data_IF_550278170067
#
_entry.id   IF_550278170067
#
_cell.length_a   1.000
_cell.length_b   1.000
_cell.length_c   1.000
_cell.angle_alpha   90.00
_cell.angle_beta   90.00
_cell.angle_gamma   90.00
#
_symmetry.space_group_name_H-M   'P 1'
#
loop_
_entity.id
_entity.type
_entity.pdbx_description
1 polymer ?
#
# COMPACT_ATOMS: atom_id res chain seq x y z
N UNK A 1 -8.21 -13.69 16.06
CA UNK A 1 -7.82 -12.96 15.40
C UNK A 1 -8.46 -12.82 14.59
N UNK A 2 -8.42 -11.83 13.14
CA UNK A 2 -8.61 -11.38 12.17
C UNK A 2 -8.18 -12.05 10.98
N UNK A 3 -9.55 -12.81 10.23
CA UNK A 3 -8.88 -13.41 9.07
C UNK A 3 -8.83 -12.86 7.62
N UNK A 4 -7.96 -13.20 6.53
CA UNK A 4 -8.24 -11.73 5.46
C UNK A 4 -9.35 -12.02 5.01
N UNK A 5 -10.15 -12.89 4.82
CA UNK A 5 -11.62 -13.07 4.05
C UNK A 5 -12.91 -11.85 5.14
N UNK A 6 -12.22 -11.92 5.97
CA UNK A 6 -13.23 -11.04 6.97
C UNK A 6 -12.89 -9.70 7.03
N UNK A 7 -11.18 -9.15 6.44
CA UNK A 7 -10.58 -8.01 6.31
C UNK A 7 -11.05 -7.71 5.15
N UNK A 8 -11.28 -7.94 4.24
CA UNK A 8 -11.40 -7.83 3.23
C UNK A 8 -12.57 -7.90 2.65
N UNK A 9 -13.78 -7.76 3.26
CA UNK A 9 -15.27 -8.07 3.10
C UNK A 9 -15.32 -6.76 3.76
N UNK A 10 -14.66 -6.31 4.87
CA UNK A 10 -15.09 -4.99 5.70
C UNK A 10 -14.47 -3.78 4.73
N UNK A 11 -13.45 -3.93 4.29
CA UNK A 11 -12.42 -2.94 3.19
C UNK A 11 -13.86 -2.56 2.44
N UNK A 12 -13.96 -3.47 1.63
CA UNK A 12 -15.18 -3.31 0.50
C UNK A 12 -16.60 -2.91 0.74
N UNK A 13 -16.83 -2.90 2.01
CA UNK A 13 -17.82 -2.20 2.88
C UNK A 13 -17.59 -0.52 3.09
N UNK A 14 -17.09 -0.34 2.86
CA UNK A 14 -16.43 0.97 2.98
C UNK A 14 -15.42 1.59 1.39
N UNK A 15 -15.03 0.93 0.73
CA UNK A 15 -13.98 1.30 -0.30
C UNK A 15 -14.57 0.41 -1.88
N UNK A 16 -15.23 1.31 -2.45
CA UNK A 16 -15.79 0.48 -3.67
C UNK A 16 -15.51 1.21 -5.29
N UNK A 17 -14.78 1.84 -5.28
CA UNK A 17 -13.74 2.56 -5.96
C UNK A 17 -12.70 1.60 -6.55
N UNK A 18 -12.64 1.06 -7.82
CA UNK A 18 -11.93 -0.04 -8.45
C UNK A 18 -10.45 -0.14 -7.98
N UNK A 19 -10.03 1.22 -8.51
CA UNK A 19 -8.59 2.19 -8.05
C UNK A 19 -7.95 1.74 -6.35
N UNK A 20 -9.20 2.21 -5.50
CA UNK A 20 -8.85 1.91 -4.03
C UNK A 20 -9.05 0.27 -3.84
N UNK A 21 -9.39 -0.36 -4.42
CA UNK A 21 -9.58 -1.88 -4.14
C UNK A 21 -8.49 -2.29 -4.60
N UNK A 22 -7.67 -2.09 -6.19
CA UNK A 22 -6.50 -2.37 -6.29
C UNK A 22 -5.49 -2.14 -5.75
N UNK A 23 -5.08 -0.73 -4.94
CA UNK A 23 -4.29 0.29 -4.68
C UNK A 23 -4.25 -0.87 -3.13
N UNK A 24 -5.21 -1.39 -2.17
CA UNK A 24 -5.53 -2.15 -1.25
C UNK A 24 -4.77 -3.67 -1.01
N UNK A 25 -4.68 -4.21 -2.59
CA UNK A 25 -4.57 -5.55 -2.88
C UNK A 25 -3.26 -5.68 -2.63
N UNK A 26 -2.58 -4.60 -3.71
CA UNK A 26 -1.29 -4.26 -3.36
C UNK A 26 -0.39 -3.89 -2.69
N UNK A 27 -1.00 -3.39 -2.02
CA UNK A 27 -0.57 -2.91 -0.72
C UNK A 27 -0.35 -4.38 0.45
N UNK A 28 -1.38 -4.92 0.24
CA UNK A 28 -1.65 -6.70 1.14
C UNK A 28 -0.37 -6.91 0.58
N UNK A 29 -0.07 -7.24 -0.57
CA UNK A 29 1.16 -8.07 -1.44
C UNK A 29 2.52 -7.74 -1.02
N UNK A 30 2.91 -6.54 -1.13
CA UNK A 30 3.74 -5.75 -1.12
C UNK A 30 3.98 -6.05 0.66
N UNK A 31 3.51 -5.90 1.48
CA UNK A 31 3.91 -5.85 2.93
C UNK A 31 3.96 -7.41 3.27
N UNK A 32 3.20 -8.23 3.10
CA UNK A 32 3.81 -9.80 2.31
C UNK A 32 4.99 -10.40 2.38
N UNK A 33 5.61 -9.66 0.95
CA UNK A 33 6.35 -9.62 0.32
C UNK A 33 8.20 -9.01 1.74
N UNK A 34 7.37 -8.09 1.84
CA UNK A 34 8.42 -7.32 2.68
C UNK A 34 9.21 -7.92 4.68
N UNK A 35 7.59 -8.18 4.86
CA UNK A 35 7.86 -9.61 5.86
C UNK A 35 8.86 -10.74 5.60
N UNK A 36 8.31 -11.45 4.73
CA UNK A 36 9.07 -12.64 3.87
C UNK A 36 10.69 -12.38 3.89
N UNK A 37 10.76 -10.99 3.36
CA UNK A 37 12.29 -10.84 2.86
C UNK A 37 13.10 -10.12 3.75
N UNK A 38 12.67 -9.25 4.95
CA UNK A 38 12.83 -8.85 5.85
C UNK A 38 13.04 -9.49 7.02
N UNK A 39 12.62 -10.63 7.53
CA UNK A 39 13.09 -11.38 8.28
C UNK A 39 11.85 -11.65 9.21
N UNK A 40 10.58 -10.93 8.67
CA UNK A 40 9.69 -11.12 9.58
C UNK A 40 8.68 -12.31 9.25
N UNK A 41 8.85 -13.83 8.55
CA UNK A 41 8.09 -14.37 7.67
C UNK A 41 7.28 -14.96 8.97
N UNK A 42 7.18 -14.95 9.84
CA UNK A 42 6.06 -15.32 11.25
C UNK A 42 5.32 -14.36 10.94
N UNK A 43 5.27 -13.36 10.82
CA UNK A 43 4.28 -12.02 10.85
C UNK A 43 3.55 -11.86 9.98
N UNK A 44 4.04 -12.04 8.45
CA UNK A 44 3.40 -12.00 7.11
C UNK A 44 2.00 -11.73 6.64
N UNK A 45 1.30 -12.74 7.02
CA UNK A 45 -0.02 -12.59 7.06
C UNK A 45 -0.86 -11.12 7.99
N UNK A 46 -0.27 -10.77 9.19
CA UNK A 46 -0.08 -9.87 10.09
C UNK A 46 -0.04 -8.23 8.88
N UNK A 47 1.59 -8.43 8.69
CA UNK A 47 1.85 -7.65 7.45
C UNK A 47 0.73 -7.20 6.33
N UNK A 48 0.44 -8.06 6.02
CA UNK A 48 -0.09 -8.51 5.07
C UNK A 48 -1.92 -7.61 4.70
N UNK A 49 -2.50 -7.82 5.95
CA UNK A 49 -3.82 -7.51 6.87
C UNK A 49 -3.49 -5.85 6.85
N UNK A 50 -2.59 -5.41 7.54
CA UNK A 50 -1.95 -3.76 7.99
C UNK A 50 -2.35 -3.05 6.59
N UNK A 51 -1.55 -3.65 5.27
CA UNK A 51 -1.47 -3.40 3.86
C UNK A 51 -2.86 -3.57 3.15
N UNK A 52 -3.81 -4.25 3.49
CA UNK A 52 -4.71 -4.83 3.06
C UNK A 52 -5.93 -3.33 3.69
N UNK A 53 -5.82 -2.90 4.91
CA UNK A 53 -7.07 -1.96 5.52
C UNK A 53 -6.25 -0.66 5.71
N UNK A 54 -4.86 -0.24 5.25
CA UNK A 54 -4.30 1.36 5.67
C UNK A 54 -5.77 2.51 5.21
N UNK A 55 -5.90 2.34 4.13
CA UNK A 55 -7.09 2.87 3.80
C UNK A 55 -8.40 3.30 3.65
N UNK A 56 -8.65 1.79 4.71
CA UNK A 56 -9.90 1.58 5.10
C UNK A 56 -11.20 2.69 5.36
N UNK A 57 -10.98 4.07 5.66
CA UNK A 57 -11.77 5.05 5.49
C UNK A 57 -11.68 6.18 4.69
N UNK A 58 -10.31 5.88 3.75
CA UNK A 58 -10.19 6.93 2.67
C UNK A 58 -11.27 7.36 1.68
N UNK A 59 -11.92 6.37 0.86
CA UNK A 59 -12.70 6.69 0.08
C UNK A 59 -14.16 7.67 0.45
N UNK A 60 -14.20 6.94 2.06
CA UNK A 60 -15.94 7.77 2.42
C UNK A 60 -15.51 8.73 3.42
N UNK A 61 -14.20 8.84 3.78
CA UNK A 61 -14.22 9.86 4.97
C UNK A 61 -12.81 10.19 5.03
N UNK A 62 -12.98 11.45 3.46
CA UNK A 62 -11.17 11.76 2.98
C UNK A 62 -10.51 12.60 3.59
N UNK A 63 -11.30 13.47 4.48
CA UNK A 63 -11.33 14.97 5.44
C UNK A 63 -10.71 14.36 6.90
N UNK A 64 -10.93 13.03 7.05
CA UNK A 64 -10.71 12.36 8.13
C UNK A 64 -10.72 11.08 8.09
N UNK A 65 -8.98 11.37 7.23
CA UNK A 65 -7.97 10.04 6.83
C UNK A 65 -6.99 9.44 8.08
N UNK A 66 -7.21 8.35 8.40
CA UNK A 66 -6.36 7.60 9.23
C UNK A 66 -7.22 7.93 10.80
N UNK A 67 -8.01 9.03 10.83
CA UNK A 67 -8.67 9.30 12.44
C UNK A 67 -10.19 8.44 12.42
N UNK A 68 -10.57 8.32 10.83
CA UNK A 68 -11.79 7.19 11.04
C UNK A 68 -11.41 6.06 10.94
N UNK A 69 -10.38 5.76 10.59
CA UNK A 69 -9.71 4.47 10.74
C UNK A 69 -10.22 3.57 12.49
N UNK A 70 -10.19 4.18 13.14
CA UNK A 70 -9.40 3.38 14.46
C UNK A 70 -11.54 2.93 14.72
N UNK A 71 -12.27 3.93 14.67
CA UNK A 71 -14.06 3.11 14.48
C UNK A 71 -14.18 2.58 13.68
N UNK A 72 -13.91 2.35 12.48
CA UNK A 72 -14.01 1.67 11.43
C UNK A 72 -13.35 0.21 11.87
N UNK A 73 -12.33 0.10 12.38
CA UNK A 73 -11.21 -1.34 12.64
C UNK A 73 -12.06 -1.73 13.84
N UNK A 74 -12.45 -1.20 14.50
CA UNK A 74 -13.24 -1.34 15.79
C UNK A 74 -14.26 -2.60 15.61
N UNK A 75 -15.41 -2.46 14.19
CA UNK A 75 -16.33 -2.90 13.95
C UNK A 75 -16.04 -4.28 13.56
N UNK A 76 -14.56 -4.72 13.61
CA UNK A 76 -13.70 -6.02 13.43
C UNK A 76 -13.14 -6.69 14.49
N UNK A 77 -13.23 -5.87 15.82
CA UNK A 77 -12.40 -6.41 16.80
C UNK A 77 -11.22 -6.07 16.18
N UNK A 78 -10.46 -5.39 15.67
CA UNK A 78 -8.99 -5.00 15.20
C UNK A 78 -8.24 -5.28 16.62
N UNK A 79 -7.43 -5.56 16.45
CA UNK A 79 -5.96 -5.56 17.43
C UNK A 79 -5.90 -4.68 17.51
N UNK A 80 -5.36 -3.72 18.67
CA UNK A 80 -4.72 -2.32 18.92
C UNK A 80 -3.52 -2.07 17.63
N UNK A 81 -2.11 -3.55 17.87
CA UNK A 81 -1.33 -3.14 16.72
C UNK A 81 -1.59 -3.27 15.56
N UNK A 82 -2.76 -3.47 14.86
CA UNK A 82 -3.04 -3.19 13.68
C UNK A 82 -4.08 -1.55 13.56
N UNK A 83 -4.98 -1.33 14.16
CA UNK A 83 -5.05 0.02 14.66
C UNK A 83 -4.06 0.62 14.37
N UNK A 84 -2.94 0.74 15.27
CA UNK A 84 -1.99 1.81 15.28
C UNK A 84 -0.96 1.80 14.20
N UNK A 85 -0.89 0.71 13.39
CA UNK A 85 0.25 0.49 11.59
C UNK A 85 -0.89 1.26 11.03
N UNK A 86 -2.58 1.25 11.01
CA UNK A 86 -3.29 1.78 9.97
C UNK A 86 -3.03 3.55 10.57
N UNK A 87 -3.01 3.66 11.30
CA UNK A 87 -3.15 5.14 11.72
C UNK A 87 -1.75 5.82 11.57
N UNK A 88 -0.71 4.83 11.69
CA UNK A 88 0.90 5.26 11.69
C UNK A 88 1.37 5.89 10.20
N UNK A 89 0.47 4.92 8.67
CA UNK A 89 1.18 5.22 7.66
C UNK A 89 0.79 6.58 7.24
N UNK A 90 -0.63 7.45 8.25
CA UNK A 90 -0.21 8.63 7.68
C UNK A 90 0.52 9.86 8.32
N UNK A 91 1.13 9.42 9.54
CA UNK A 91 2.30 10.17 9.96
C UNK A 91 2.95 11.48 9.79
N UNK A 92 2.51 12.73 10.36
CA UNK A 92 3.01 14.04 9.52
C UNK A 92 2.05 14.38 8.71
N UNK A 93 1.10 14.08 8.00
CA UNK A 93 -0.22 14.49 7.46
C UNK A 93 -1.56 14.40 7.47
N UNK A 94 -1.78 12.92 8.14
CA UNK A 94 -3.27 13.18 8.90
C UNK A 94 -3.54 12.46 9.77
N UNK A 95 -2.12 12.17 10.60
CA UNK A 95 -1.70 11.48 11.38
C UNK A 95 -0.69 12.00 12.78
N UNK A 96 -0.80 11.91 13.82
CA UNK A 96 0.14 12.18 14.75
C UNK A 96 0.45 10.77 15.55
N UNK A 97 0.22 9.64 14.90
CA UNK A 97 0.66 8.12 15.29
C UNK A 97 2.36 7.93 14.40
N UNK A 98 3.28 7.74 15.49
CA UNK A 98 4.49 7.96 14.98
C UNK A 98 4.74 6.53 14.33
N UNK A 99 5.18 5.88 13.40
CA UNK A 99 5.64 4.70 12.82
C UNK A 99 7.25 3.92 13.65
N UNK A 100 6.60 3.34 14.54
CA UNK A 100 7.64 2.35 15.17
C UNK A 100 8.10 1.00 14.91
N UNK A 101 7.43 0.41 14.90
CA UNK A 101 7.65 -1.26 14.32
C UNK A 101 8.62 -0.88 12.48
N UNK A 102 8.77 -1.97 12.20
CA UNK A 102 9.54 -1.99 10.91
C UNK A 102 8.68 -2.17 9.62
N UNK A 103 7.42 -3.05 10.07
CA UNK A 103 6.02 -2.95 9.57
C UNK A 103 5.38 -1.73 9.59
N UNK A 104 5.23 -1.04 10.56
CA UNK A 104 4.85 0.32 10.05
C UNK A 104 5.74 1.81 9.30
N UNK A 105 7.10 1.40 9.30
CA UNK A 105 7.87 2.07 8.42
C UNK A 105 7.86 1.49 7.25
N UNK A 106 7.86 0.29 6.61
CA UNK A 106 7.41 -0.41 5.44
C UNK A 106 6.26 0.12 4.70
N UNK A 107 5.06 0.31 5.68
CA UNK A 107 3.97 0.66 5.20
C UNK A 107 3.91 2.25 4.61
N UNK A 108 4.36 2.93 5.77
CA UNK A 108 4.67 4.30 5.35
C UNK A 108 5.59 4.75 4.21
N UNK A 109 6.69 3.97 4.46
CA UNK A 109 7.59 4.37 2.89
C UNK A 109 6.92 3.70 1.90
N UNK A 110 6.44 2.59 1.33
CA UNK A 110 5.69 2.01 0.41
C UNK A 110 4.89 2.27 0.00
N UNK A 111 3.90 2.97 0.60
CA UNK A 111 1.96 3.59 0.06
C UNK A 111 2.25 4.31 -0.63
N UNK A 112 2.62 5.67 -0.33
CA UNK A 112 2.95 6.47 -1.55
C UNK A 112 3.98 6.31 -3.05
N UNK A 113 4.65 5.60 -3.09
CA UNK A 113 5.75 4.77 -3.52
C UNK A 113 5.59 4.08 -4.69
N UNK A 114 4.01 2.67 -4.06
CA UNK A 114 3.21 2.32 -4.72
C UNK A 114 2.79 2.46 -5.48
N UNK A 115 1.79 3.46 -5.56
CA UNK A 115 1.20 4.64 -6.36
C UNK A 115 1.78 5.22 -7.71
N UNK A 116 2.99 5.57 -7.34
CA UNK A 116 4.24 6.15 -8.11
C UNK A 116 4.50 4.99 -9.65
N UNK A 117 4.71 3.41 -8.83
CA UNK A 117 5.13 2.38 -9.71
C UNK A 117 3.75 2.11 -10.48
N UNK A 118 2.57 2.15 -10.37
CA UNK A 118 1.26 1.96 -10.62
C UNK A 118 1.23 2.60 -11.72
N UNK A 119 1.15 3.59 -11.60
CA UNK A 119 0.83 5.28 -12.63
C UNK A 119 2.47 4.81 -13.75
N UNK A 120 3.11 4.75 -13.32
CA UNK A 120 4.27 4.32 -14.39
C UNK A 120 3.85 2.98 -15.31
N UNK A 121 3.58 1.90 -14.24
CA UNK A 121 3.11 0.70 -14.76
C UNK A 121 2.21 0.46 -16.27
N UNK A 122 0.70 1.44 -15.50
CA UNK A 122 -0.07 2.21 -16.74
C UNK A 122 0.06 2.56 -17.79
N UNK A 123 1.25 3.22 -17.70
CA UNK A 123 2.10 3.80 -19.09
C UNK A 123 2.79 3.34 -19.84
N UNK A 124 2.76 1.98 -19.85
CA UNK A 124 3.62 1.04 -20.83
C UNK A 124 2.86 -0.23 -21.56
N UNK A 125 3.74 -0.31 -22.93
CA UNK A 125 2.59 -1.30 -23.63
C UNK A 125 1.95 -2.24 -22.79
N UNK A 126 3.09 -3.24 -21.88
CA UNK A 126 2.63 -4.14 -21.32
C UNK A 126 2.31 -4.14 -20.01
N UNK A 127 1.49 -2.70 -19.93
CA UNK A 127 0.96 -2.43 -18.27
C UNK A 127 1.00 -3.34 -17.00
N UNK A 128 2.43 -3.46 -16.98
CA UNK A 128 2.96 -4.02 -16.19
C UNK A 128 4.03 -3.77 -15.61
N UNK A 129 4.19 -4.13 -14.22
CA UNK A 129 5.43 -3.67 -13.51
C UNK A 129 7.22 -4.89 -13.92
N UNK A 130 6.47 -6.09 -14.51
CA UNK A 130 7.62 -7.14 -14.57
C UNK A 130 8.89 -6.58 -15.62
N UNK A 131 8.92 -5.58 -16.46
CA UNK A 131 9.66 -5.26 -17.48
C UNK A 131 10.06 -3.86 -17.08
N UNK A 132 9.36 -3.39 -15.89
CA UNK A 132 10.10 -2.00 -15.40
C UNK A 132 11.37 -1.99 -14.82
N UNK A 133 12.28 -1.14 -15.62
CA UNK A 133 13.80 -1.21 -14.94
C UNK A 133 13.80 0.04 -13.80
N UNK A 134 14.44 0.09 -12.57
CA UNK A 134 14.76 0.97 -11.76
C UNK A 134 14.88 2.42 -12.10
N UNK A 135 15.98 2.29 -13.13
CA UNK A 135 15.87 3.30 -13.88
C UNK A 135 14.96 4.36 -14.34
N UNK A 136 13.99 3.70 -15.05
CA UNK A 136 12.59 4.36 -15.68
C UNK A 136 11.82 4.39 -14.72
N UNK A 137 11.55 3.87 -13.26
CA UNK A 137 11.17 4.01 -11.67
C UNK A 137 12.01 5.45 -11.46
N UNK A 138 12.90 5.08 -11.31
CA UNK A 138 13.57 7.01 -10.94
C UNK A 138 13.47 8.16 -11.91
N UNK A 139 13.40 7.87 -13.27
CA UNK A 139 12.84 9.08 -14.19
C UNK A 139 11.62 9.71 -13.58
N UNK A 140 10.47 8.87 -13.36
CA UNK A 140 9.72 9.29 -13.38
C UNK A 140 9.06 9.76 -12.21
N UNK A 141 9.67 9.47 -11.22
CA UNK A 141 10.03 9.94 -9.58
C UNK A 141 10.76 11.51 -9.59
N UNK A 142 11.16 11.81 -10.47
CA UNK A 142 12.16 12.75 -10.51
C UNK A 142 10.90 14.03 -11.18
N UNK A 143 10.02 13.42 -12.09
CA UNK A 143 9.09 13.96 -12.66
C UNK A 143 7.91 14.30 -11.47
N UNK A 144 8.50 15.54 -11.00
CA UNK A 144 7.04 16.27 -10.41
C UNK A 144 5.52 16.46 -10.71
N UNK A 145 4.98 16.34 -11.77
CA UNK A 145 4.29 16.28 -12.66
C UNK A 145 3.67 15.18 -12.70
N UNK A 146 4.32 14.03 -12.72
CA UNK A 146 4.18 12.52 -12.76
C UNK A 146 3.65 11.89 -11.26
N UNK A 147 1.99 11.39 -11.65
CA UNK A 147 1.50 11.09 -10.18
C UNK A 147 2.05 12.24 -9.19
N UNK A 148 1.07 13.00 -9.37
CA UNK A 148 1.58 14.33 -8.40
C UNK A 148 0.93 14.29 -7.42
N UNK A 149 -0.25 13.45 -6.88
CA UNK A 149 -1.08 13.50 -5.75
C UNK A 149 0.19 12.44 -4.61
N UNK A 150 1.06 11.80 -5.42
CA UNK A 150 1.84 10.82 -4.48
C UNK A 150 3.37 11.94 -4.06
N UNK A 151 3.15 11.93 -2.71
CA UNK A 151 4.28 12.45 -1.97
C UNK A 151 5.83 12.33 -2.04
N UNK A 152 6.50 12.84 -3.05
CA UNK A 152 8.07 12.22 -2.98
C UNK A 152 8.59 12.37 -1.61
N UNK A 153 8.87 13.52 -0.53
CA UNK A 153 8.68 13.63 0.66
C UNK A 153 8.19 12.73 1.73
N UNK A 154 7.12 12.31 1.48
CA UNK A 154 6.78 10.92 2.26
C UNK A 154 7.49 10.31 1.96
N UNK A 155 8.21 9.94 0.73
CA UNK A 155 8.82 8.50 0.20
C UNK A 155 9.96 8.62 0.73
N UNK A 156 10.72 9.93 0.49
CA UNK A 156 12.25 9.78 1.10
C UNK A 156 12.29 10.02 2.47
N UNK A 157 11.60 10.39 3.23
CA UNK A 157 11.26 10.47 4.55
C UNK A 157 11.24 8.64 5.29
N UNK A 158 10.28 8.01 4.63
CA UNK A 158 10.21 6.53 4.45
C UNK A 158 11.69 5.82 4.63
N UNK A 159 12.14 6.20 3.28
CA UNK A 159 13.48 5.41 3.10
C UNK A 159 14.42 5.83 3.99
N UNK A 160 14.52 6.78 4.87
CA UNK A 160 15.13 7.43 5.93
C UNK A 160 15.00 6.98 7.66
N UNK A 161 13.38 6.46 7.35
CA UNK A 161 13.35 5.57 8.82
C UNK A 161 13.59 4.32 8.82
N UNK A 162 13.31 3.50 7.81
CA UNK A 162 13.94 2.54 7.57
C UNK A 162 15.72 2.71 7.54
N UNK A 163 16.47 3.96 7.35
CA UNK A 163 17.68 3.39 7.31
C UNK A 163 18.03 3.10 6.21
N UNK A 164 17.85 2.62 4.95
CA UNK A 164 17.90 2.39 3.75
C UNK A 164 18.21 3.73 2.57
N UNK A 165 18.89 3.18 1.53
CA UNK A 165 18.76 4.22 0.38
C UNK A 165 17.23 4.75 -0.23
N UNK A 166 16.80 5.57 -1.21
CA UNK A 166 15.99 5.59 -1.98
C UNK A 166 16.14 4.81 -3.19
N UNK A 167 17.17 4.92 -3.59
CA UNK A 167 17.23 3.88 -4.80
C UNK A 167 17.10 2.25 -4.12
N UNK A 168 17.50 1.77 -3.05
CA UNK A 168 17.07 0.82 -2.24
C UNK A 168 15.46 0.45 -2.27
N UNK A 169 14.84 1.70 -1.79
CA UNK A 169 13.25 1.49 -1.25
C UNK A 169 12.34 1.04 -2.54
N UNK A 170 13.31 1.93 -3.53
CA UNK A 170 13.00 1.92 -5.14
C UNK A 170 12.51 0.23 -5.44
N UNK A 171 13.94 -0.07 -5.16
CA UNK A 171 14.26 -2.00 -5.65
C UNK A 171 13.04 -2.74 -5.58
N UNK A 172 13.34 -2.33 -3.71
CA UNK A 172 12.41 -3.32 -2.91
C UNK A 172 10.60 -3.65 -3.01
N UNK A 173 10.47 -1.98 -3.32
CA UNK A 173 8.87 -2.06 -3.70
C UNK A 173 8.57 -2.66 -4.80
N UNK A 174 9.75 -2.46 -6.31
CA UNK A 174 9.52 -3.12 -7.28
C UNK A 174 9.94 -4.54 -7.18
N UNK A 175 10.45 -5.20 -6.54
CA UNK A 175 10.05 -6.28 -6.55
C UNK A 175 9.14 -7.24 -5.57
N UNK A 176 8.60 -6.46 -5.03
CA UNK A 176 7.42 -6.80 -4.13
C UNK A 176 5.91 -6.37 -4.91
N UNK A 177 6.23 -5.50 -5.93
CA UNK A 177 4.83 -5.54 -6.47
C UNK A 177 5.16 -6.44 -7.86
N UNK A 178 6.40 -7.14 -8.27
CA UNK A 178 6.38 -8.08 -9.20
C UNK A 178 6.04 -9.37 -8.85
N UNK A 179 6.27 -9.34 -7.49
CA UNK A 179 5.44 -10.99 -6.92
C UNK A 179 4.54 -10.83 -6.41
N UNK A 180 3.88 -9.40 -5.98
CA UNK A 180 2.51 -9.83 -6.27
C UNK A 180 1.54 -9.44 -7.36
N UNK A 181 1.59 -9.10 -8.38
CA UNK A 181 1.29 -8.32 -9.67
C UNK A 181 0.26 -9.49 -10.22
N UNK A 182 0.54 -10.93 -10.18
CA UNK A 182 -0.48 -11.49 -11.27
C UNK A 182 -1.71 -12.13 -10.31
N UNK A 183 -1.52 -12.30 -8.79
CA UNK A 183 -2.42 -12.43 -7.84
C UNK A 183 -3.27 -11.31 -7.38
N UNK A 184 -2.81 -9.99 -7.69
CA UNK A 184 -3.39 -8.62 -7.55
C UNK A 184 -4.53 -8.87 -8.32
N UNK A 185 -3.81 -8.88 -9.95
CA UNK A 185 -4.37 -9.02 -11.04
C UNK A 185 -5.50 -9.92 -11.55
N UNK A 186 -5.50 -10.75 -10.65
CA UNK A 186 -6.40 -12.40 -10.26
C UNK A 186 -7.70 -11.73 -9.66
N UNK A 187 -7.40 -11.44 -8.07
CA UNK A 187 -8.20 -11.09 -7.33
C UNK A 187 -9.37 -9.89 -8.05
N UNK A 188 -8.48 -8.85 -7.97
CA UNK A 188 -8.89 -7.83 -8.81
C UNK A 188 -10.16 -7.57 -9.94
N UNK A 189 -10.01 -8.81 -10.42
CA UNK A 189 -10.72 -8.83 -12.20
C UNK A 189 -11.71 -9.89 -11.05
N UNK A 190 -11.57 -10.66 -10.20
CA UNK A 190 -12.61 -11.52 -9.67
C UNK A 190 -13.74 -10.27 -8.46
N UNK A 191 -12.94 -9.22 -8.50
CA UNK A 191 -13.86 -8.31 -7.35
C UNK A 191 -14.62 -7.58 -8.27
N UNK A 192 -13.95 -6.93 -9.06
CA UNK A 192 -14.17 -6.02 -9.84
C UNK A 192 -14.56 -5.98 -11.50
N UNK A 193 -14.24 -6.71 -11.86
CA UNK A 193 -15.24 -7.95 -13.13
C UNK A 193 -13.52 -7.32 -14.30
N UNK A 194 -13.50 -7.25 -15.30
CA UNK A 194 -13.28 -6.48 -16.35
C UNK A 194 -12.91 -5.18 -16.90
N UNK A 195 -14.05 -4.74 -16.13
CA UNK A 195 -14.62 -3.10 -16.31
C UNK A 195 -13.72 -2.35 -15.44
N UNK A 196 -12.88 -3.13 -14.94
CA UNK A 196 -11.70 -2.17 -13.92
C UNK A 196 -10.46 -1.29 -14.81
N UNK A 197 -10.15 -2.11 -15.80
CA UNK A 197 -8.64 -1.74 -16.89
C UNK A 197 -9.10 -0.15 -17.83
N UNK A 198 -10.54 0.14 -17.62
CA UNK A 198 -10.39 1.41 -18.40
C UNK A 198 -11.01 2.83 -17.07
N UNK A 199 -10.64 2.92 -16.10
CA UNK A 199 -10.59 4.18 -15.06
C UNK A 199 -9.50 4.94 -14.47
#
# INVERSE_FOLDING_TARGET
MIIREQALAHLMKYNKEPFHIEHALTLEGCMRYFAETEGYADEADFWALCGLLHDIDFEIYPEQHCQKAPELLAEIDAPEALVHAVCAHGYGICSDVEPTHPMEKYLFAADELTGIVWAAAKMRPSKSVQDMELKSLKKKFKDKKFAAGCSRDVIAVGAERLGISLDELMEKTLASMRACEESVRTEFTAICGNGGENA
#
